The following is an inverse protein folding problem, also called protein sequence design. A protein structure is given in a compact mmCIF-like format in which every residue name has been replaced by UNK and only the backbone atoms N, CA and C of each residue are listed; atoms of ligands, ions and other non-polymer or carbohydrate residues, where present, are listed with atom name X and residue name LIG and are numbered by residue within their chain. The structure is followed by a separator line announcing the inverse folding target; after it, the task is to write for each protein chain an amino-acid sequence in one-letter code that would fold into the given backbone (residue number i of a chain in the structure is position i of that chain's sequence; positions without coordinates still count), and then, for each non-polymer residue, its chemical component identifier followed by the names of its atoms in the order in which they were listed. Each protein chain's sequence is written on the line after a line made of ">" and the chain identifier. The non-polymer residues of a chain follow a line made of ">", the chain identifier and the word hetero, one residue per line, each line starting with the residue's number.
data_IF_219436798943
#
_entry.id   IF_219436798943
#
_cell.length_a   1.000
_cell.length_b   1.000
_cell.length_c   1.000
_cell.angle_alpha   90.00
_cell.angle_beta   90.00
_cell.angle_gamma   90.00
#
_symmetry.space_group_name_H-M   'P 1'
#
loop_
_entity.id
_entity.type
_entity.pdbx_description
1 polymer ?
#
# COMPACT_ATOMS: atom_id res chain seq x y z
N UNK A 1 13.20 6.82 3.48
CA UNK A 1 11.60 7.10 4.73
C UNK A 1 11.66 5.47 5.51
N UNK A 2 10.65 5.12 6.29
CA UNK A 2 11.04 3.54 6.61
C UNK A 2 8.82 3.76 6.00
N UNK A 3 8.63 2.24 5.52
CA UNK A 3 7.29 2.27 5.11
C UNK A 3 7.05 0.76 5.96
N UNK A 4 5.69 0.59 6.16
CA UNK A 4 4.81 -0.03 7.05
C UNK A 4 3.83 -0.68 6.12
N UNK A 5 3.59 -2.20 6.04
CA UNK A 5 2.55 -3.04 5.85
C UNK A 5 2.36 -4.01 6.46
N UNK A 6 1.12 -3.79 6.92
CA UNK A 6 0.04 -5.08 7.72
C UNK A 6 -0.11 -6.05 6.76
N UNK A 7 0.24 -7.45 7.44
CA UNK A 7 -0.29 -8.62 6.85
C UNK A 7 -0.32 -9.52 8.21
N UNK A 8 -0.48 -10.74 7.48
CA UNK A 8 -0.60 -12.06 8.44
C UNK A 8 0.61 -12.96 8.15
N UNK A 9 1.64 -12.86 7.38
CA UNK A 9 2.98 -13.12 6.83
C UNK A 9 4.24 -12.26 6.89
N UNK A 10 5.41 -13.13 7.15
CA UNK A 10 6.56 -12.10 7.04
C UNK A 10 6.59 -11.73 5.06
N UNK A 11 6.49 -10.74 4.72
CA UNK A 11 6.70 -10.61 3.12
C UNK A 11 8.33 -10.03 3.17
N UNK A 12 9.17 -11.10 2.68
CA UNK A 12 10.75 -10.65 2.25
C UNK A 12 10.73 -9.43 1.35
N UNK A 13 9.90 -9.79 0.15
CA UNK A 13 9.87 -9.62 -0.93
C UNK A 13 8.67 -9.18 -1.35
N UNK A 14 8.78 -7.50 -1.58
CA UNK A 14 7.14 -7.53 -1.95
C UNK A 14 7.10 -7.36 -3.38
N UNK A 15 5.80 -7.87 -3.61
CA UNK A 15 5.27 -8.17 -4.98
C UNK A 15 3.90 -7.48 -5.45
N UNK A 16 4.07 -6.99 -6.85
CA UNK A 16 2.21 -6.97 -6.80
C UNK A 16 1.61 -7.58 -6.93
N UNK A 17 0.61 -7.81 -6.00
CA UNK A 17 -0.58 -8.98 -6.62
C UNK A 17 -1.66 -8.00 -7.22
N UNK A 18 -1.88 -9.56 -7.87
CA UNK A 18 -2.97 -8.91 -9.28
C UNK A 18 -4.78 -10.32 -8.83
N UNK A 19 -4.37 -9.93 -7.93
CA UNK A 19 -5.73 -10.76 -6.77
C UNK A 19 -6.34 -9.91 -6.44
N UNK A 20 -7.91 -9.84 -6.44
CA UNK A 20 -8.21 -9.30 -5.03
C UNK A 20 -8.97 -7.80 -5.67
N UNK A 21 -10.03 -7.61 -6.25
CA UNK A 21 -11.29 -6.82 -6.83
C UNK A 21 -11.97 -5.66 -5.68
N UNK A 22 -11.17 -5.51 -4.27
CA UNK A 22 -11.62 -4.54 -3.37
C UNK A 22 -10.79 -3.89 -3.03
N UNK A 23 -10.10 -3.11 -3.77
CA UNK A 23 -8.74 -1.90 -3.35
C UNK A 23 -8.97 -0.53 -3.86
N UNK A 24 -8.57 0.40 -3.60
CA UNK A 24 -9.16 1.40 -4.02
C UNK A 24 -8.39 2.15 -5.33
N UNK A 25 -7.02 1.73 -4.97
CA UNK A 25 -5.66 2.09 -5.94
C UNK A 25 -5.42 0.79 -6.83
N UNK A 26 -6.26 -0.11 -7.04
CA UNK A 26 -6.26 -1.36 -8.00
C UNK A 26 -4.70 -1.96 -7.40
N UNK A 27 -4.20 -3.17 -8.52
CA UNK A 27 -3.49 -3.56 -8.15
C UNK A 27 -2.15 -3.30 -7.52
N UNK A 28 -1.26 -3.44 -6.35
CA UNK A 28 -0.52 -2.98 -6.10
C UNK A 28 0.56 -3.52 -4.36
N UNK A 29 1.15 -3.20 -4.23
CA UNK A 29 1.66 -3.34 -2.55
C UNK A 29 1.92 -2.04 -1.75
N UNK A 30 0.64 -2.22 -1.04
CA UNK A 30 0.57 -0.99 -0.11
C UNK A 30 1.25 -1.46 1.01
N UNK A 31 1.72 0.55 0.95
CA UNK A 31 2.64 1.15 2.20
C UNK A 31 2.09 1.44 2.46
N UNK A 32 2.26 2.39 4.24
CA UNK A 32 2.01 3.19 4.41
C UNK A 32 3.34 3.76 5.35
N UNK A 33 3.28 5.39 5.57
CA UNK A 33 4.42 6.17 6.80
C UNK A 33 4.13 5.82 8.52
N UNK A 34 2.68 5.34 8.39
CA UNK A 34 1.92 5.29 9.62
C UNK A 34 2.08 4.27 10.45
N UNK A 35 3.23 3.61 11.36
CA UNK A 35 3.15 2.60 11.65
C UNK A 35 1.93 1.98 12.44
N UNK A 36 0.54 2.89 12.96
CA UNK A 36 -0.20 2.45 13.77
C UNK A 36 -1.36 2.19 12.67
N UNK A 37 -1.11 2.74 11.31
CA UNK A 37 -2.31 2.15 10.50
C UNK A 37 -1.27 1.03 9.89
N UNK A 38 -0.57 0.34 9.83
CA UNK A 38 -0.11 -0.76 9.44
C UNK A 38 -0.52 -2.02 10.60
N UNK A 39 -0.50 -1.60 11.82
CA UNK A 39 -1.06 -2.87 13.01
C UNK A 39 -2.30 -2.87 12.33
N UNK A 40 -3.41 -1.70 12.85
CA UNK A 40 -4.42 -2.06 11.69
C UNK A 40 -5.24 -2.77 10.81
N UNK A 41 -4.34 -2.44 9.90
CA UNK A 41 -4.36 -3.21 8.68
C UNK A 41 -4.05 -5.15 8.71
N UNK A 42 -2.97 -5.26 9.70
CA UNK A 42 -2.67 -6.41 10.72
C UNK A 42 -3.96 -6.99 11.37
N UNK A 43 -4.43 -6.60 12.19
CA UNK A 43 -5.14 -6.76 12.76
C UNK A 43 -6.64 -7.46 11.70
N UNK A 44 -6.55 -6.88 10.63
CA UNK A 44 -7.48 -7.47 10.07
C UNK A 44 -7.71 -8.84 9.13
N UNK A 45 -6.37 -9.35 8.71
CA UNK A 45 -6.13 -11.07 8.82
C UNK A 45 -6.36 -11.97 9.83
N UNK A 46 -7.11 -12.55 9.14
CA UNK A 46 -7.02 -13.80 9.73
C UNK A 46 -5.64 -14.18 10.23
N UNK A 47 -5.32 -15.25 11.68
CA UNK A 47 -4.33 -15.75 11.99
C UNK A 47 -3.15 -14.75 11.85
N UNK A 48 -1.86 -14.48 12.94
CA UNK A 48 -0.70 -13.69 13.12
C UNK A 48 -1.43 -12.22 12.09
N UNK A 49 -0.15 -11.17 13.43
CA UNK A 49 -0.49 -10.06 12.86
C UNK A 49 1.21 -9.03 12.89
N UNK A 50 1.19 -9.39 11.34
CA UNK A 50 2.74 -9.08 11.14
C UNK A 50 2.28 -7.51 10.49
N UNK A 51 3.59 -6.74 11.20
CA UNK A 51 3.71 -5.57 10.52
C UNK A 51 5.18 -5.27 9.83
N UNK A 52 5.22 -5.40 8.78
CA UNK A 52 6.61 -5.63 8.05
C UNK A 52 7.03 -4.28 7.70
N UNK A 53 8.38 -4.28 7.83
CA UNK A 53 9.51 -3.00 7.59
C UNK A 53 10.26 -2.54 6.24
N UNK A 54 10.33 -1.83 6.10
CA UNK A 54 10.76 -1.80 4.28
C UNK A 54 11.45 -0.11 4.85
N UNK A 55 12.53 -0.19 4.36
CA UNK A 55 13.10 0.83 3.88
C UNK A 55 13.46 1.47 2.60
N UNK A 56 12.39 2.79 2.14
CA UNK A 56 11.96 3.49 1.02
C UNK A 56 13.06 4.19 0.68
N UNK A 57 13.45 3.87 -0.68
CA UNK A 57 14.67 4.53 -1.35
C UNK A 57 13.73 5.13 -3.08
N UNK A 58 13.75 6.38 -3.07
CA UNK A 58 13.12 6.89 -4.35
C UNK A 58 13.74 6.15 -5.59
N UNK A 59 13.52 6.10 -6.36
CA UNK A 59 14.17 5.99 -7.99
C UNK A 59 13.50 6.97 -8.95
N UNK A 60 13.47 8.24 -8.91
CA UNK A 60 13.18 9.11 -10.04
C UNK A 60 13.12 8.58 -11.49
N UNK A 61 14.06 7.34 -12.26
CA UNK A 61 13.53 7.02 -13.00
C UNK A 61 12.27 5.91 -13.19
N UNK A 62 11.64 5.92 -12.36
CA UNK A 62 10.38 5.13 -12.29
C UNK A 62 9.26 6.32 -12.89
N UNK A 63 7.54 5.59 -13.27
CA UNK A 63 7.55 6.25 -13.41
C UNK A 63 6.08 6.42 -12.40
N UNK A 64 6.86 7.64 -11.28
CA UNK A 64 5.59 7.87 -10.71
C UNK A 64 4.71 9.11 -10.64
N UNK A 65 3.44 8.35 -10.17
CA UNK A 65 2.05 9.19 -9.95
C UNK A 65 2.31 9.44 -8.64
N UNK A 66 2.47 10.74 -8.05
CA UNK A 66 2.49 11.75 -6.84
C UNK A 66 1.44 12.33 -6.40
N UNK A 67 0.43 13.13 -5.64
CA UNK A 67 -0.51 13.53 -5.50
C UNK A 67 0.10 14.04 -4.03
N UNK A 68 -0.17 15.27 -3.85
CA UNK A 68 0.38 16.11 -2.83
C UNK A 68 -1.09 16.16 -1.45
N UNK A 69 -1.54 16.40 -1.89
CA UNK A 69 -3.51 16.66 -1.35
C UNK A 69 -4.48 15.47 -1.76
N UNK A 70 -5.64 15.61 -1.09
CA UNK A 70 -6.50 14.74 -1.71
C UNK A 70 -7.41 15.70 -2.50
N UNK A 71 -6.74 16.05 -3.98
CA UNK A 71 -7.44 16.57 -4.87
C UNK A 71 -8.92 15.98 -6.15
N UNK A 72 -9.51 16.56 -6.51
CA UNK A 72 -10.20 16.02 -7.56
C UNK A 72 -9.69 15.19 -8.52
N UNK A 73 -8.37 15.36 -9.03
CA UNK A 73 -7.56 14.56 -10.16
C UNK A 73 -7.24 12.71 -9.18
N UNK A 74 -6.75 13.00 -7.30
CA UNK A 74 -6.95 12.04 -7.03
C UNK A 74 -7.87 11.32 -6.89
N UNK A 75 -9.37 11.97 -6.39
CA UNK A 75 -10.28 11.14 -6.52
C UNK A 75 -10.47 10.11 -7.64
N UNK A 76 -10.80 10.77 -8.68
CA UNK A 76 -10.27 10.76 -10.46
C UNK A 76 -9.88 9.51 -10.68
N UNK A 77 -8.69 9.65 -10.03
CA UNK A 77 -7.60 8.30 -9.91
C UNK A 77 -8.07 7.24 -9.09
N UNK A 78 -8.75 7.26 -8.37
CA UNK A 78 -9.09 6.27 -7.38
C UNK A 78 -10.41 5.71 -8.02
N UNK A 79 -11.80 6.50 -8.59
CA UNK A 79 -12.42 6.19 -9.14
C UNK A 79 -12.31 5.23 -10.59
N UNK A 80 -10.97 5.51 -11.31
CA UNK A 80 -10.81 5.07 -12.58
C UNK A 80 -9.90 3.40 -11.91
N UNK A 81 -9.08 3.43 -10.65
CA UNK A 81 -8.38 2.27 -10.26
C UNK A 81 -9.98 1.15 -10.21
N UNK A 82 -11.47 1.76 -9.96
CA UNK A 82 -12.48 0.95 -9.54
C UNK A 82 -13.40 0.40 -10.63
N UNK A 83 -13.41 1.02 -11.96
CA UNK A 83 -13.73 0.90 -13.21
C UNK A 83 -13.55 -0.21 -14.06
#
# INVERSE_FOLDING_TARGET
>A
MILYHGSNVIVKEPRILEDGFYKDFGYGFYCTSLEKQAKRWALTKRKNHIVNKYKYCPDERLRIKFFEDMTEEWLQFIVNCRL
#
